data_IF_931476082430
#
_entry.id   IF_931476082430
#
_cell.length_a   1.000
_cell.length_b   1.000
_cell.length_c   1.000
_cell.angle_alpha   90.00
_cell.angle_beta   90.00
_cell.angle_gamma   90.00
#
_symmetry.space_group_name_H-M   'P 1'
#
loop_
_entity.id
_entity.type
_entity.pdbx_description
1 polymer ?
#
# COMPACT_ATOMS: atom_id res chain seq x y z
N UNK A 1 3.34 -9.05 0.48
CA UNK A 1 2.31 -7.96 1.40
C UNK A 1 2.56 -6.79 0.73
N UNK A 2 1.33 -5.84 1.43
CA UNK A 2 1.56 -4.51 1.25
C UNK A 2 3.07 -4.08 1.03
N UNK A 3 3.55 -4.21 1.75
CA UNK A 3 4.96 -3.58 2.65
C UNK A 3 6.09 -3.86 1.62
N UNK A 4 5.91 -4.98 0.71
CA UNK A 4 6.92 -5.56 -0.09
C UNK A 4 6.59 -4.80 -1.22
N UNK A 5 6.00 -3.79 -1.48
CA UNK A 5 5.55 -3.10 -2.95
C UNK A 5 7.14 -1.81 -2.86
N UNK A 6 7.50 -1.41 -3.66
CA UNK A 6 8.75 -0.17 -3.50
C UNK A 6 8.28 1.11 -3.83
N UNK A 7 7.29 1.14 -2.88
CA UNK A 7 6.68 2.67 -3.82
C UNK A 7 7.41 3.91 -3.19
N UNK A 8 8.32 3.80 -1.92
CA UNK A 8 9.49 4.86 -2.33
C UNK A 8 10.29 5.28 -2.94
N UNK A 9 10.65 4.32 -3.62
CA UNK A 9 11.56 3.54 -5.09
C UNK A 9 10.51 4.39 -6.68
N UNK A 10 9.65 4.40 -6.18
CA UNK A 10 8.74 4.87 -7.18
C UNK A 10 8.43 6.52 -7.09
N UNK A 11 8.54 7.19 -6.08
CA UNK A 11 8.13 8.60 -5.46
C UNK A 11 6.76 8.64 -5.28
N UNK A 12 6.27 7.46 -5.34
CA UNK A 12 4.45 7.18 -4.90
C UNK A 12 4.33 8.30 -3.55
N UNK A 13 3.67 9.10 -3.91
CA UNK A 13 2.95 10.19 -2.23
C UNK A 13 1.96 9.31 -2.16
N UNK A 14 0.77 8.87 -3.12
CA UNK A 14 -0.47 8.51 -2.25
C UNK A 14 -0.70 7.16 -2.89
N UNK A 15 -1.00 6.10 -2.46
CA UNK A 15 -1.60 4.97 -2.63
C UNK A 15 -2.95 4.75 -2.41
N UNK A 16 -3.93 4.28 -3.80
CA UNK A 16 -4.81 4.21 -3.47
C UNK A 16 -5.68 2.54 -3.82
N UNK A 17 -5.72 2.12 -3.17
CA UNK A 17 -5.89 0.60 -2.51
C UNK A 17 -6.89 0.11 -3.49
N UNK A 18 -6.99 -0.33 -4.47
CA UNK A 18 -8.49 -0.52 -5.40
C UNK A 18 -8.62 -2.04 -5.85
N UNK A 19 -7.53 -3.04 -5.56
CA UNK A 19 -7.07 -4.37 -5.85
C UNK A 19 -8.80 -4.89 -5.17
N UNK A 20 -9.21 -4.63 -3.98
CA UNK A 20 -9.99 -5.00 -3.08
C UNK A 20 -9.70 -6.07 -2.32
N UNK A 21 -8.53 -6.43 -2.34
CA UNK A 21 -7.88 -7.36 -1.46
C UNK A 21 -7.00 -6.93 -0.08
N UNK A 22 -6.77 -5.66 0.47
CA UNK A 22 -6.58 -5.00 1.10
C UNK A 22 -7.71 -4.29 1.86
N UNK A 23 -9.37 -4.90 2.59
CA UNK A 23 -10.02 -4.02 2.59
C UNK A 23 -10.20 -3.71 4.33
N UNK A 24 -9.15 -3.98 5.33
CA UNK A 24 -9.06 -3.44 6.55
C UNK A 24 -8.09 -2.23 6.40
N UNK A 25 -8.42 -1.56 7.20
CA UNK A 25 -7.08 0.06 7.34
C UNK A 25 -6.08 -0.60 7.87
N UNK A 26 -6.03 -1.55 8.60
CA UNK A 26 -4.64 -1.90 9.16
C UNK A 26 -3.56 -3.13 7.98
N UNK A 27 -4.42 -3.34 7.09
CA UNK A 27 -3.60 -4.26 5.88
C UNK A 27 -3.67 -3.19 4.84
N UNK A 28 -4.21 -1.78 4.95
CA UNK A 28 -4.11 -0.74 3.75
C UNK A 28 -2.94 -0.39 3.96
N UNK A 29 -3.10 -0.18 5.48
CA UNK A 29 -1.75 1.16 6.51
C UNK A 29 -0.29 0.24 5.91
N UNK A 30 -0.09 -0.79 5.99
CA UNK A 30 1.13 -2.36 5.40
C UNK A 30 1.67 -1.33 4.04
N UNK A 31 1.12 -0.48 3.17
CA UNK A 31 1.64 0.14 2.06
C UNK A 31 2.56 0.98 2.39
N UNK A 32 2.89 1.61 3.64
CA UNK A 32 3.04 3.15 3.63
C UNK A 32 4.26 2.59 4.23
N UNK A 33 4.68 1.42 4.74
CA UNK A 33 5.78 0.62 5.33
C UNK A 33 7.32 0.60 4.53
#
# INVERSE_FOLDING_TARGET
>A
NPEEIPWRETGAEFIVESTGVFTEKEKAAAHLK
#
